data_IF_882692623762
#
_entry.id   IF_882692623762
#
_cell.length_a   1.000
_cell.length_b   1.000
_cell.length_c   1.000
_cell.angle_alpha   90.00
_cell.angle_beta   90.00
_cell.angle_gamma   90.00
#
_symmetry.space_group_name_H-M   'P 1'
#
loop_
_entity.id
_entity.type
_entity.pdbx_description
1 polymer ?
#
# COMPACT_ATOMS: atom_id res chain seq x y z
N UNK A 1 5.15 20.06 -7.57
CA UNK A 1 5.94 19.13 -7.79
C UNK A 1 6.72 19.39 -8.96
N UNK A 2 7.61 20.14 -9.17
CA UNK A 2 7.88 20.24 -10.87
C UNK A 2 9.10 19.58 -11.40
N UNK A 3 8.61 19.08 -12.54
CA UNK A 3 10.26 18.13 -13.30
C UNK A 3 10.73 16.95 -13.18
N UNK A 4 10.37 16.15 -11.98
CA UNK A 4 10.99 14.81 -11.81
C UNK A 4 10.25 13.81 -13.00
N UNK A 5 11.48 12.98 -13.50
CA UNK A 5 11.46 12.02 -14.11
C UNK A 5 10.21 10.65 -14.18
N UNK A 6 9.32 10.30 -14.48
CA UNK A 6 9.13 8.95 -14.19
C UNK A 6 9.17 7.59 -13.97
N UNK A 7 9.91 6.87 -13.07
CA UNK A 7 10.75 6.18 -12.97
C UNK A 7 10.69 5.10 -14.07
N UNK A 8 10.04 4.88 -14.83
CA UNK A 8 9.73 3.64 -16.06
C UNK A 8 10.73 4.20 -16.53
N UNK A 9 10.90 5.55 -17.25
CA UNK A 9 11.77 6.51 -18.12
C UNK A 9 12.89 6.24 -17.61
N UNK A 10 13.41 5.81 -16.42
CA UNK A 10 14.64 5.77 -16.13
C UNK A 10 15.11 4.90 -15.26
N UNK A 11 14.36 3.81 -15.36
CA UNK A 11 14.42 2.48 -14.40
C UNK A 11 16.23 1.99 -13.74
N UNK A 12 16.87 1.80 -15.08
CA UNK A 12 18.37 1.14 -14.77
C UNK A 12 19.27 2.48 -13.98
N UNK A 13 18.90 3.31 -14.09
CA UNK A 13 19.38 5.02 -13.48
C UNK A 13 18.96 5.13 -12.14
N UNK A 14 17.72 4.96 -11.97
CA UNK A 14 17.28 5.33 -10.17
C UNK A 14 17.36 3.93 -9.58
N UNK A 15 16.54 2.65 -10.15
CA UNK A 15 16.34 1.76 -9.42
C UNK A 15 17.56 0.98 -9.50
N UNK A 16 18.41 1.19 -8.60
CA UNK A 16 19.80 -0.10 -9.04
C UNK A 16 19.74 -0.86 -8.51
N UNK A 17 19.96 -2.75 -8.69
CA UNK A 17 19.66 -3.57 -7.68
C UNK A 17 20.43 -3.50 -6.69
N UNK A 18 20.17 -4.60 -5.23
CA UNK A 18 20.81 -4.22 -4.26
C UNK A 18 22.40 -4.05 -4.34
N UNK A 19 22.84 -5.11 -4.90
CA UNK A 19 24.36 -5.52 -5.02
C UNK A 19 24.45 -6.01 -6.25
N UNK A 20 25.98 -5.74 -7.13
CA UNK A 20 26.15 -6.10 -8.14
C UNK A 20 26.18 -7.63 -8.73
N UNK A 21 25.80 -8.68 -7.95
CA UNK A 21 26.16 -9.64 -7.89
C UNK A 21 24.23 -10.76 -8.02
N UNK A 22 23.50 -10.17 -7.26
CA UNK A 22 22.16 -10.61 -7.24
C UNK A 22 21.50 -10.93 -8.56
N UNK A 23 20.78 -11.85 -8.26
CA UNK A 23 20.14 -12.84 -9.17
C UNK A 23 19.08 -12.73 -9.21
N UNK A 24 17.85 -12.18 -9.79
CA UNK A 24 16.44 -12.26 -10.44
C UNK A 24 15.90 -13.92 -10.80
N UNK A 25 15.38 -14.99 -9.66
CA UNK A 25 15.20 -16.29 -10.09
C UNK A 25 13.44 -16.35 -10.18
N UNK A 26 12.50 -15.43 -9.53
CA UNK A 26 11.18 -15.05 -10.34
C UNK A 26 10.27 -14.34 -10.21
N UNK A 27 9.26 -13.68 -10.41
CA UNK A 27 8.63 -12.80 -9.81
C UNK A 27 7.06 -13.81 -10.14
N UNK A 28 6.29 -13.66 -9.06
CA UNK A 28 4.84 -14.23 -8.78
C UNK A 28 4.69 -13.47 -9.56
N UNK A 29 3.51 -14.51 -10.65
CA UNK A 29 2.31 -14.25 -11.44
C UNK A 29 1.22 -13.02 -10.88
N UNK A 30 1.04 -12.80 -11.53
CA UNK A 30 -0.34 -11.53 -10.96
C UNK A 30 -2.26 -12.26 -11.56
N UNK A 31 -1.85 -13.73 -10.85
CA UNK A 31 -2.99 -14.38 -10.68
C UNK A 31 -3.78 -13.87 -9.74
N UNK A 32 -5.08 -14.43 -10.01
CA UNK A 32 -6.23 -14.11 -8.89
C UNK A 32 -6.26 -14.66 -8.00
N UNK A 33 -5.68 -15.75 -7.40
CA UNK A 33 -5.03 -15.89 -6.58
C UNK A 33 -4.14 -15.61 -5.51
N UNK A 34 -3.24 -14.76 -6.12
CA UNK A 34 -2.26 -13.64 -5.49
C UNK A 34 -2.89 -12.57 -5.13
N UNK A 35 -3.89 -11.78 -6.50
CA UNK A 35 -4.39 -10.41 -6.26
C UNK A 35 -5.74 -10.39 -4.58
N UNK A 36 -6.15 -11.60 -4.85
CA UNK A 36 -7.22 -11.55 -3.73
C UNK A 36 -6.26 -12.07 -2.16
N UNK A 37 -5.05 -12.71 -2.40
CA UNK A 37 -4.41 -12.63 -0.62
C UNK A 37 -4.27 -11.24 -0.43
N UNK A 38 -3.17 -10.38 -1.52
CA UNK A 38 -3.25 -9.09 -1.00
C UNK A 38 -4.54 -7.87 -0.72
N UNK A 39 -5.67 -8.18 -1.94
CA UNK A 39 -6.49 -7.27 -1.04
C UNK A 39 -7.10 -8.14 0.19
N UNK A 40 -7.12 -9.44 0.81
CA UNK A 40 -7.57 -9.90 1.93
C UNK A 40 -6.70 -9.60 3.07
N UNK A 41 -5.71 -9.51 2.74
CA UNK A 41 -4.83 -8.61 3.85
C UNK A 41 -5.03 -7.46 4.19
N UNK A 42 -5.07 -6.14 2.87
CA UNK A 42 -5.33 -5.48 3.13
C UNK A 42 -6.59 -4.45 3.92
N UNK A 43 -7.88 -5.44 3.07
CA UNK A 43 -8.98 -4.75 3.50
C UNK A 43 -9.12 -5.79 4.79
N UNK A 44 -8.84 -6.44 5.72
CA UNK A 44 -8.64 -7.35 6.96
C UNK A 44 -8.28 -6.01 7.80
N UNK A 45 -6.88 -5.69 7.27
CA UNK A 45 -6.01 -4.96 8.38
C UNK A 45 -6.87 -3.45 8.23
N UNK A 46 -7.50 -2.83 7.13
CA UNK A 46 -8.48 -1.70 7.54
C UNK A 46 -10.04 -2.55 7.91
N UNK A 47 -10.28 -3.29 8.13
CA UNK A 47 -11.27 -3.29 8.80
C UNK A 47 -11.05 -3.15 10.13
N UNK A 48 -10.02 -4.14 11.03
CA UNK A 48 -9.64 -4.17 11.89
C UNK A 48 -9.01 -2.46 12.84
N UNK A 49 -9.00 -1.92 12.46
CA UNK A 49 -8.63 -0.12 12.41
C UNK A 49 -9.75 0.68 12.53
N UNK A 50 -10.56 -0.05 11.28
CA UNK A 50 -11.73 0.98 11.26
C UNK A 50 -12.59 0.61 11.97
N UNK A 51 -12.89 -0.60 12.95
CA UNK A 51 -13.77 -1.25 14.13
C UNK A 51 -13.33 -0.04 15.36
N UNK A 52 -12.06 0.38 15.27
CA UNK A 52 -11.99 0.64 16.68
C UNK A 52 -11.80 0.13 18.02
N UNK A 53 -11.26 -1.25 17.69
CA UNK A 53 -10.70 -1.85 18.43
C UNK A 53 -9.01 -2.35 18.58
N UNK A 54 -8.52 -1.78 17.63
CA UNK A 54 -7.25 -2.07 17.55
C UNK A 54 -6.48 -1.42 18.89
N UNK A 55 -5.66 -1.62 19.55
CA UNK A 55 -4.40 -1.48 20.96
C UNK A 55 -3.32 -1.34 20.46
N UNK A 56 -2.70 -0.17 20.71
CA UNK A 56 -1.61 -0.41 20.75
C UNK A 56 -0.65 -0.98 21.73
N UNK A 57 0.98 -0.93 21.50
CA UNK A 57 1.99 -1.58 22.67
C UNK A 57 1.24 -0.64 23.91
N UNK A 58 0.98 0.00 23.89
CA UNK A 58 0.85 1.00 25.27
C UNK A 58 -0.90 0.45 26.02
N UNK A 59 -1.08 0.00 25.24
CA UNK A 59 -2.46 -0.05 25.41
C UNK A 59 -3.88 0.93 25.16
N UNK A 60 -3.31 1.57 24.27
CA UNK A 60 -3.82 3.18 24.16
C UNK A 60 -4.87 2.53 22.51
N UNK A 61 -6.13 2.81 22.63
CA UNK A 61 -6.76 2.12 21.45
C UNK A 61 -6.98 3.26 19.92
N UNK A 62 -6.72 2.62 18.66
CA UNK A 62 -7.15 3.60 17.55
C UNK A 62 -8.47 3.83 17.29
N UNK A 63 -9.02 5.22 17.14
CA UNK A 63 -10.14 6.13 17.10
C UNK A 63 -10.57 4.99 15.80
N UNK A 64 -12.29 4.70 15.95
CA UNK A 64 -12.61 4.21 14.72
C UNK A 64 -12.81 4.73 13.13
N UNK A 65 -12.98 4.52 12.11
CA UNK A 65 -13.08 5.41 11.03
C UNK A 65 -14.33 5.39 10.65
N UNK A 66 -14.97 6.56 9.83
CA UNK A 66 -16.53 6.68 9.48
C UNK A 66 -16.85 5.88 8.35
N UNK A 67 -15.56 6.39 7.25
CA UNK A 67 -15.27 6.07 5.95
C UNK A 67 -14.64 5.20 5.39
N UNK A 68 -13.41 4.04 5.96
CA UNK A 68 -12.57 3.81 5.18
C UNK A 68 -13.12 2.51 4.42
N UNK A 69 -12.78 2.68 2.96
CA UNK A 69 -13.58 1.41 1.94
C UNK A 69 -12.64 0.62 2.12
N UNK A 70 -12.98 -0.22 1.19
CA UNK A 70 -12.53 -1.43 0.53
C UNK A 70 -11.74 -1.45 -0.31
N UNK A 71 -10.57 -1.72 -0.48
CA UNK A 71 -9.47 -2.06 -1.64
C UNK A 71 -9.73 -3.23 -2.20
N UNK A 72 -10.04 -2.39 -3.55
CA UNK A 72 -9.73 -3.02 -5.06
C UNK A 72 -7.91 -3.08 -5.46
N UNK A 73 -8.25 -3.80 -6.91
CA UNK A 73 -7.10 -4.49 -7.54
C UNK A 73 -7.05 -3.45 -8.41
N UNK A 74 -5.75 -2.87 -8.56
CA UNK A 74 -5.47 -1.78 -9.74
C UNK A 74 -4.64 -2.79 -10.84
N UNK A 75 -4.42 -2.38 -11.59
CA UNK A 75 -3.49 -3.63 -12.99
C UNK A 75 -2.52 -2.79 -13.60
N UNK A 76 -2.76 -1.69 -13.19
CA UNK A 76 -2.07 -0.77 -14.04
C UNK A 76 -0.65 0.11 -12.44
N UNK A 77 -1.24 -0.10 -11.52
CA UNK A 77 -0.16 -0.17 -10.03
C UNK A 77 0.41 -1.28 -9.91
N UNK A 78 -0.33 -2.38 -10.37
CA UNK A 78 0.29 -3.84 -10.57
C UNK A 78 1.24 -4.17 -11.28
N UNK A 79 1.31 -3.28 -12.47
CA UNK A 79 2.75 -3.78 -13.67
C UNK A 79 3.44 -2.06 -12.90
N UNK A 80 3.28 -1.39 -12.53
CA UNK A 80 4.35 -0.73 -12.33
C UNK A 80 5.18 -1.31 -11.01
N UNK A 81 4.81 -1.82 -10.22
CA UNK A 81 5.00 -2.43 -8.78
C UNK A 81 5.82 -3.81 -9.29
N UNK A 82 5.65 -4.51 -10.60
CA UNK A 82 6.10 -5.42 -10.81
C UNK A 82 7.40 -4.79 -11.90
N UNK A 83 7.35 -3.57 -12.56
CA UNK A 83 8.97 -3.37 -12.99
C UNK A 83 9.52 -2.88 -11.90
N UNK A 84 9.23 -2.37 -10.73
CA UNK A 84 10.12 -2.59 -10.02
C UNK A 84 10.80 -3.32 -9.03
N UNK A 85 10.06 -4.21 -8.77
CA UNK A 85 11.03 -5.92 -8.27
C UNK A 85 11.82 -6.61 -9.13
N UNK A 86 11.10 -6.51 -10.42
CA UNK A 86 12.06 -6.78 -11.50
C UNK A 86 13.64 -6.28 -11.47
N UNK A 87 13.73 -4.77 -10.92
CA UNK A 87 14.94 -3.92 -10.40
C UNK A 87 15.79 -4.94 -9.60
N UNK A 88 15.18 -5.23 -8.84
CA UNK A 88 16.17 -6.02 -7.34
C UNK A 88 16.15 -4.78 -6.92
N UNK A 89 15.78 -3.45 -6.54
CA UNK A 89 16.30 -2.74 -5.91
C UNK A 89 15.89 -2.40 -4.29
N UNK A 90 15.85 -2.05 -3.56
CA UNK A 90 14.96 -1.75 -2.19
C UNK A 90 15.33 -0.24 -1.94
N UNK A 91 15.03 0.86 -2.81
CA UNK A 91 14.90 2.13 -2.83
C UNK A 91 13.63 2.48 -3.49
N UNK A 92 13.16 3.94 -2.40
CA UNK A 92 11.68 4.29 -3.17
C UNK A 92 11.86 5.17 -4.40
N UNK A 93 10.67 4.77 -5.44
CA UNK A 93 10.70 5.76 -6.57
C UNK A 93 10.85 6.78 -6.40
N UNK A 94 11.27 7.90 -7.47
CA UNK A 94 11.38 9.50 -6.77
C UNK A 94 9.82 9.86 -7.87
N UNK A 95 9.38 9.11 -9.06
CA UNK A 95 7.80 9.80 -9.14
C UNK A 95 7.66 8.41 -9.92
N UNK A 96 6.42 8.13 -9.43
CA UNK A 96 5.86 6.87 -10.05
C UNK A 96 3.74 6.92 -9.99
N UNK A 97 4.25 8.12 -10.71
CA UNK A 97 2.42 8.98 -10.82
C UNK A 97 1.73 8.22 -11.95
N UNK A 98 0.82 8.05 -12.32
CA UNK A 98 -0.41 7.58 -13.39
C UNK A 98 -0.98 8.58 -13.58
N UNK A 99 -1.67 8.90 -14.76
CA UNK A 99 -2.58 9.71 -15.34
C UNK A 99 -3.80 9.56 -14.81
N UNK A 100 -4.32 8.42 -13.72
CA UNK A 100 -5.34 8.63 -13.12
C UNK A 100 -5.05 8.23 -11.61
N UNK A 101 -4.16 8.46 -11.25
CA UNK A 101 -3.73 8.74 -9.64
C UNK A 101 -2.11 9.65 -10.13
N UNK A 102 -2.23 10.82 -9.37
CA UNK A 102 -1.42 11.54 -9.28
C UNK A 102 -0.29 11.61 -7.97
N UNK A 103 -0.87 11.12 -7.02
CA UNK A 103 -0.05 10.84 -5.73
C UNK A 103 0.08 9.47 -5.24
N UNK A 104 0.74 8.71 -6.11
CA UNK A 104 1.21 7.52 -5.88
C UNK A 104 1.51 6.77 -4.76
N UNK A 105 0.81 6.25 -3.60
CA UNK A 105 2.01 5.78 -2.65
C UNK A 105 2.94 4.69 -2.81
N UNK A 106 3.78 4.12 -1.92
CA UNK A 106 4.53 2.85 -2.25
C UNK A 106 5.18 2.72 -1.12
N UNK A 107 4.79 1.18 -1.09
CA UNK A 107 5.22 0.35 0.63
C UNK A 107 6.37 -0.65 -0.08
N UNK A 108 7.50 -0.79 0.69
CA UNK A 108 8.32 -1.64 0.18
C UNK A 108 8.63 -2.41 0.92
N UNK A 109 9.20 -4.26 0.80
CA UNK A 109 9.33 -5.07 1.97
C UNK A 109 10.54 -5.40 1.17
N UNK A 110 11.57 -5.88 1.94
CA UNK A 110 12.85 -6.82 1.80
C UNK A 110 13.13 -7.71 2.66
N UNK A 111 12.87 -9.07 2.83
CA UNK A 111 13.32 -10.12 3.98
C UNK A 111 14.38 -11.04 2.99
N UNK A 112 15.08 -11.67 3.84
CA UNK A 112 16.13 -12.24 3.64
C UNK A 112 15.74 -14.20 4.63
N UNK A 113 15.98 -14.91 3.90
CA UNK A 113 16.15 -16.09 4.26
C UNK A 113 17.35 -17.17 3.64
N UNK A 114 17.75 -17.91 4.77
CA UNK A 114 18.79 -18.19 4.48
C UNK A 114 18.39 -20.30 4.47
N UNK A 115 17.19 -20.10 3.69
CA UNK A 115 16.34 -21.44 3.54
C UNK A 115 16.32 -21.64 1.76
N UNK A 116 16.75 -22.36 0.87
CA UNK A 116 17.32 -22.92 -0.74
C UNK A 116 16.30 -23.54 -1.02
N UNK A 117 15.13 -23.82 -0.06
CA UNK A 117 13.68 -24.20 -0.89
C UNK A 117 13.06 -23.29 -0.52
N UNK A 118 12.45 -22.45 -1.77
CA UNK A 118 11.14 -21.17 -2.03
C UNK A 118 10.32 -21.40 -0.87
N UNK A 119 10.02 -20.67 -0.32
CA UNK A 119 8.74 -20.19 0.96
C UNK A 119 7.45 -19.95 0.37
N UNK A 120 6.79 -20.71 0.66
CA UNK A 120 5.15 -20.42 0.39
C UNK A 120 4.65 -18.39 0.52
N UNK A 121 3.68 -18.01 -0.65
CA UNK A 121 3.90 -17.37 -1.03
C UNK A 121 3.04 -16.44 0.26
N UNK A 122 2.41 -17.24 0.69
CA UNK A 122 1.64 -16.63 1.75
C UNK A 122 2.58 -16.63 3.63
N UNK A 123 3.50 -17.44 3.13
CA UNK A 123 4.75 -17.23 4.22
C UNK A 123 5.52 -15.94 4.44
N UNK A 124 5.71 -15.43 3.18
CA UNK A 124 6.33 -14.13 2.87
C UNK A 124 5.93 -13.17 3.04
N UNK A 125 4.50 -13.24 2.77
CA UNK A 125 3.07 -11.86 2.82
C UNK A 125 2.93 -11.62 4.99
N UNK A 126 3.31 -13.10 5.48
CA UNK A 126 2.85 -12.85 6.73
C UNK A 126 4.29 -11.72 6.83
N UNK A 127 5.39 -12.17 6.77
CA UNK A 127 6.59 -11.65 7.26
C UNK A 127 6.92 -10.03 6.24
N UNK A 128 5.89 -9.62 5.53
CA UNK A 128 5.74 -8.67 4.95
C UNK A 128 4.72 -7.58 5.35
N UNK A 129 3.85 -7.38 4.30
CA UNK A 129 2.42 -6.74 5.04
C UNK A 129 2.24 -7.16 6.34
N UNK A 130 2.01 -8.05 7.19
CA UNK A 130 1.67 -8.03 8.48
C UNK A 130 2.50 -7.36 8.99
N UNK A 131 3.75 -7.87 9.03
CA UNK A 131 4.89 -6.81 9.53
C UNK A 131 4.81 -5.33 9.45
N UNK A 132 4.82 -4.60 8.17
CA UNK A 132 4.07 -3.36 8.17
C UNK A 132 2.87 -2.42 8.81
N UNK A 133 2.27 -4.06 8.66
CA UNK A 133 0.74 -3.59 9.56
C UNK A 133 1.20 -3.22 10.73
N UNK A 134 1.99 -4.23 11.66
CA UNK A 134 2.24 -4.05 12.89
C UNK A 134 2.90 -2.80 13.03
N UNK A 135 3.50 -2.04 12.79
CA UNK A 135 3.74 -0.72 12.72
C UNK A 135 3.26 -0.01 13.72
N UNK A 136 1.65 -0.32 13.78
CA UNK A 136 0.65 0.64 14.34
C UNK A 136 1.12 0.46 15.87
N UNK A 137 1.96 -0.82 16.23
CA UNK A 137 1.78 -0.94 17.73
C UNK A 137 2.84 -0.10 18.24
N UNK A 138 4.05 0.75 17.86
CA UNK A 138 5.02 1.59 17.86
C UNK A 138 4.74 3.01 17.46
N UNK A 139 2.99 3.26 17.57
CA UNK A 139 2.73 4.74 17.22
C UNK A 139 2.42 5.50 19.01
N UNK A 140 2.63 5.87 19.39
CA UNK A 140 2.49 6.52 20.63
C UNK A 140 1.53 7.25 20.56
N UNK A 141 0.66 8.30 20.08
CA UNK A 141 -0.64 8.84 20.10
C UNK A 141 -1.33 8.14 18.68
N UNK A 142 -1.99 7.05 18.90
CA UNK A 142 -3.00 6.50 17.62
C UNK A 142 -3.97 7.99 17.33
N UNK A 143 -4.86 8.53 18.21
CA UNK A 143 -5.78 9.60 18.54
C UNK A 143 -5.02 11.05 17.89
N UNK A 144 -4.10 11.30 17.85
CA UNK A 144 -3.81 12.14 17.24
C UNK A 144 -2.63 12.63 15.82
N UNK A 145 -1.65 11.01 15.51
CA UNK A 145 -1.90 10.52 14.69
C UNK A 145 -2.37 10.39 13.49
N UNK A 146 -3.56 9.77 13.84
CA UNK A 146 -4.47 9.66 12.70
C UNK A 146 -5.33 10.88 11.54
N UNK A 147 -5.21 12.22 12.66
CA UNK A 147 -5.79 13.19 12.01
C UNK A 147 -4.63 14.20 11.51
N UNK A 148 -3.55 14.13 11.74
CA UNK A 148 -2.43 14.68 11.25
C UNK A 148 -1.29 13.80 10.94
N UNK A 149 -0.56 13.80 10.03
CA UNK A 149 0.25 12.72 9.55
C UNK A 149 1.76 13.93 9.38
N UNK A 150 2.15 13.28 10.95
CA UNK A 150 3.38 13.84 11.02
C UNK A 150 4.88 13.15 10.56
N UNK A 151 5.72 13.64 9.46
CA UNK A 151 6.42 13.43 9.10
C UNK A 151 7.94 13.20 9.75
N UNK A 152 8.11 14.00 11.07
CA UNK A 152 9.28 13.80 11.90
C UNK A 152 8.58 12.81 13.54
N UNK A 153 7.57 12.64 13.29
CA UNK A 153 7.10 11.74 14.58
C UNK A 153 6.94 10.40 13.70
N UNK A 154 6.67 10.22 12.38
CA UNK A 154 6.54 8.72 11.63
C UNK A 154 8.13 8.57 11.23
N UNK A 155 9.01 8.38 11.33
CA UNK A 155 10.39 7.70 10.91
C UNK A 155 9.98 6.50 10.12
N UNK A 156 10.60 6.22 8.82
CA UNK A 156 10.34 5.39 7.73
C UNK A 156 9.40 4.45 8.29
N UNK A 157 9.16 3.46 9.58
CA UNK A 157 9.26 2.52 9.95
C UNK A 157 7.63 2.52 10.49
N UNK A 158 6.72 3.83 10.22
CA UNK A 158 5.39 3.78 10.63
C UNK A 158 4.54 4.49 9.07
N UNK A 159 5.66 4.54 8.21
CA UNK A 159 5.28 5.20 6.83
C UNK A 159 4.54 4.05 6.09
N UNK A 160 4.65 2.74 6.33
CA UNK A 160 3.78 1.81 5.38
C UNK A 160 2.45 1.41 6.06
N UNK A 161 2.51 1.63 7.74
CA UNK A 161 1.00 1.31 7.95
C UNK A 161 -0.35 2.47 7.65
N UNK A 162 0.64 3.66 7.81
CA UNK A 162 -0.53 4.12 7.86
C UNK A 162 -0.93 4.68 5.89
N UNK A 163 -0.33 4.26 5.38
CA UNK A 163 -0.63 4.02 3.74
C UNK A 163 -2.04 3.31 3.61
N UNK A 164 -1.57 1.75 3.74
CA UNK A 164 -2.51 1.04 4.18
C UNK A 164 -3.88 1.53 4.82
N UNK A 165 -3.64 2.08 5.51
CA UNK A 165 -4.99 2.19 6.35
C UNK A 165 -5.54 4.27 6.28
N UNK A 166 -5.20 4.52 5.26
CA UNK A 166 -5.77 5.57 4.49
C UNK A 166 -7.21 5.56 3.90
N UNK A 167 -7.50 6.73 3.93
CA UNK A 167 -9.30 6.17 3.75
C UNK A 167 -9.27 6.60 2.51
N UNK A 168 -9.03 7.35 1.94
CA UNK A 168 -8.20 8.30 0.52
C UNK A 168 -7.90 7.33 -0.50
N UNK A 169 -6.88 6.12 -0.04
CA UNK A 169 -6.66 4.99 -0.86
C UNK A 169 -7.84 4.17 -0.77
N UNK A 170 -8.01 3.79 -2.72
CA UNK A 170 -9.08 2.98 -2.70
C UNK A 170 -8.88 2.02 -3.58
N UNK A 171 -7.01 1.64 -4.20
CA UNK A 171 -6.40 0.46 -4.87
C UNK A 171 -5.31 0.39 -5.00
N UNK A 172 -5.13 -0.77 -4.77
CA UNK A 172 -3.21 -1.52 -4.45
C UNK A 172 -3.08 -2.42 -5.77
N UNK A 173 -2.24 -2.39 -6.24
CA UNK A 173 -1.59 -3.34 -6.63
C UNK A 173 -0.23 -3.36 -6.75
N UNK A 174 0.26 -5.11 -6.35
CA UNK A 174 1.67 -5.29 -6.09
C UNK A 174 2.03 -6.23 -6.65
N UNK A 175 3.33 -6.78 -6.39
CA UNK A 175 4.51 -7.81 -7.19
C UNK A 175 5.28 -8.18 -6.29
N UNK A 176 5.84 -9.75 -6.18
CA UNK A 176 6.45 -10.21 -5.52
C UNK A 176 8.27 -10.30 -6.06
N UNK A 177 8.81 -10.08 -6.08
CA UNK A 177 9.98 -10.52 -6.87
C UNK A 177 10.72 -11.99 -6.17
N UNK A 178 11.52 -12.73 -6.31
CA UNK A 178 12.48 -13.84 -5.76
C UNK A 178 13.80 -13.70 -5.95
N UNK A 179 15.03 -13.74 -5.76
CA UNK A 179 16.33 -13.06 -5.97
C UNK A 179 17.06 -14.43 -4.85
N UNK A 180 18.18 -14.24 -5.20
CA UNK A 180 19.74 -15.13 -5.06
C UNK A 180 20.67 -14.27 -4.43
N UNK A 181 22.02 -14.28 -3.84
CA UNK A 181 23.04 -13.68 -3.83
C UNK A 181 22.73 -11.93 -3.21
N UNK A 182 21.82 -12.06 -2.47
CA UNK A 182 21.21 -10.89 -1.74
C UNK A 182 22.03 -10.38 -0.56
N UNK A 183 23.32 -11.14 -0.55
CA UNK A 183 24.12 -10.92 1.05
C UNK A 183 25.26 -11.40 0.53
N UNK A 184 26.16 -10.48 0.81
CA UNK A 184 28.28 -11.13 0.28
C UNK A 184 28.58 -12.14 1.41
N UNK A 185 28.04 -12.97 2.42
CA UNK A 185 28.29 -14.32 2.58
C UNK A 185 28.23 -15.49 1.86
N UNK A 186 28.63 -16.17 1.22
CA UNK A 186 28.15 -17.93 0.26
C UNK A 186 27.01 -18.49 1.17
N UNK A 187 26.25 -17.85 2.16
CA UNK A 187 24.79 -18.23 2.57
C UNK A 187 24.15 -18.74 1.20
N UNK A 188 23.59 -19.76 1.39
CA UNK A 188 22.51 -20.07 0.14
C UNK A 188 21.29 -19.77 0.86
N UNK A 189 20.40 -19.12 0.16
CA UNK A 189 19.25 -18.63 0.40
C UNK A 189 18.64 -17.54 -0.47
N UNK A 190 17.55 -17.48 -0.05
CA UNK A 190 16.56 -16.33 -0.99
C UNK A 190 16.70 -14.89 -0.45
N UNK A 191 16.38 -13.97 -1.62
CA UNK A 191 15.41 -13.04 -0.82
C UNK A 191 14.24 -12.50 -1.19
N UNK A 192 13.28 -11.79 -0.80
CA UNK A 192 12.28 -11.64 -1.43
C UNK A 192 11.89 -10.38 -1.50
N UNK A 193 11.56 -9.60 -2.50
CA UNK A 193 11.03 -8.51 -2.68
C UNK A 193 9.55 -8.22 -2.83
N UNK A 194 9.30 -7.07 -2.09
CA UNK A 194 7.66 -7.20 -2.57
C UNK A 194 7.59 -5.22 -2.64
N UNK A 195 6.64 -5.17 -3.33
CA UNK A 195 6.35 -3.30 -3.65
C UNK A 195 4.72 -3.67 -4.33
N UNK A 196 3.95 -2.81 -3.08
CA UNK A 196 2.43 -2.15 -3.67
C UNK A 196 2.66 -0.59 -3.62
N UNK A 197 2.20 -0.49 -5.10
CA UNK A 197 1.61 0.82 -4.84
C UNK A 197 0.34 0.99 -5.21
N UNK A 198 -0.54 2.38 -4.69
CA UNK A 198 -1.52 2.48 -3.72
C UNK A 198 -1.81 3.95 -4.82
N UNK A 199 -3.09 4.07 -4.94
CA UNK A 199 -3.83 4.94 -5.75
C UNK A 199 -3.86 6.50 -5.26
N UNK A 200 -3.30 6.74 -3.75
CA UNK A 200 -3.22 7.51 -3.39
C UNK A 200 -1.79 7.53 -2.01
N UNK A 201 -1.05 8.74 -1.44
CA UNK A 201 0.15 8.48 -0.67
C UNK A 201 -0.76 9.28 0.68
N UNK A 202 0.38 9.15 1.73
CA UNK A 202 0.03 10.07 2.76
C UNK A 202 0.71 11.33 2.45
N UNK A 203 0.57 12.44 2.44
CA UNK A 203 0.80 13.90 2.96
C UNK A 203 1.02 14.57 3.83
N UNK A 204 2.03 15.10 4.26
CA UNK A 204 2.02 15.63 5.72
C UNK A 204 1.09 16.98 5.54
N UNK A 205 1.01 16.57 7.25
CA UNK A 205 -0.16 17.44 7.77
C UNK A 205 -1.50 17.11 7.32
N UNK A 206 -1.68 16.23 6.57
CA UNK A 206 -3.04 15.81 5.84
C UNK A 206 -3.49 14.72 6.82
N UNK A 207 -4.88 14.33 7.49
CA UNK A 207 -5.51 13.46 7.76
C UNK A 207 -4.87 11.38 7.14
N UNK A 208 -4.91 10.88 7.90
CA UNK A 208 -5.11 9.23 7.69
C UNK A 208 -6.23 9.05 7.43
N UNK A 209 -7.39 8.92 8.21
CA UNK A 209 -8.60 9.05 7.82
C UNK A 209 -9.19 10.09 8.59
N UNK A 210 -11.11 9.40 8.49
CA UNK A 210 -11.62 10.25 9.76
C UNK A 210 -12.27 9.75 10.74
N UNK A 211 -11.87 9.88 11.98
CA UNK A 211 -13.01 9.56 12.65
C UNK A 211 -14.45 9.16 12.71
N UNK A 212 -14.96 8.99 13.54
CA UNK A 212 -16.34 8.25 13.76
C UNK A 212 -16.90 7.30 14.04
N UNK A 213 -18.05 7.12 14.07
CA UNK A 213 -18.87 5.52 14.13
C UNK A 213 -18.37 4.95 12.53
N UNK A 214 -18.58 3.46 12.41
CA UNK A 214 -18.10 2.83 11.57
C UNK A 214 -19.25 2.86 9.87
N UNK A 215 -18.77 2.67 9.04
CA UNK A 215 -19.14 3.12 7.73
C UNK A 215 -20.60 4.45 7.89
N UNK A 216 -20.51 5.40 9.35
CA UNK A 216 -21.59 6.34 8.72
C UNK A 216 -21.00 7.29 7.88
N UNK A 217 -20.15 7.66 6.95
CA UNK A 217 -19.93 8.24 6.20
C UNK A 217 -19.67 7.80 4.66
N UNK A 218 -19.91 6.72 4.53
CA UNK A 218 -19.33 5.88 2.93
C UNK A 218 -20.45 6.40 1.90
N UNK A 219 -21.39 7.25 2.31
CA UNK A 219 -21.82 8.03 1.19
C UNK A 219 -20.95 9.37 0.63
N UNK A 220 -20.27 9.78 1.63
CA UNK A 220 -18.95 10.91 0.73
C UNK A 220 -18.17 9.56 -0.40
N UNK A 221 -18.22 8.39 -1.06
CA UNK A 221 -17.94 7.66 -1.77
C UNK A 221 -19.25 7.40 -2.79
N UNK A 222 -20.15 7.71 -2.56
CA UNK A 222 -21.35 7.30 -3.06
C UNK A 222 -21.55 5.65 -2.93
N UNK A 223 -21.24 5.23 -2.33
CA UNK A 223 -21.30 3.80 -1.68
C UNK A 223 -22.24 3.41 0.01
N UNK A 224 -22.03 2.39 0.25
CA UNK A 224 -22.98 1.55 1.13
C UNK A 224 -21.59 0.71 2.25
N UNK A 225 -21.87 0.32 3.30
CA UNK A 225 -21.30 -0.49 4.44
C UNK A 225 -21.15 -1.63 3.33
N UNK A 226 -20.34 -2.33 3.36
CA UNK A 226 -19.69 -3.76 3.17
C UNK A 226 -20.43 -4.95 3.48
N UNK A 227 -20.44 -5.86 2.70
CA UNK A 227 -20.81 -7.36 3.08
C UNK A 227 -20.00 -7.92 3.45
N UNK A 228 -18.75 -8.11 3.09
CA UNK A 228 -17.59 -8.78 3.75
C UNK A 228 -16.70 -8.19 4.64
N UNK A 229 -16.79 -7.04 4.71
CA UNK A 229 -15.81 -6.21 5.90
C UNK A 229 -16.42 -5.12 6.90
N UNK A 230 -17.52 -5.13 7.75
CA UNK A 230 -18.36 -5.21 8.82
C UNK A 230 -18.18 -3.59 9.02
N UNK A 231 -16.74 -3.25 8.84
CA UNK A 231 -16.16 -1.70 9.49
C UNK A 231 -16.13 -0.80 8.21
N UNK A 232 -16.06 -1.26 6.65
CA UNK A 232 -15.76 -0.95 5.77
C UNK A 232 -16.95 0.07 4.87
N UNK A 233 -16.36 0.57 4.02
CA UNK A 233 -17.27 1.28 2.97
C UNK A 233 -16.90 0.08 1.47
N UNK A 234 -18.20 -0.07 0.98
CA UNK A 234 -18.13 -0.99 -0.56
C UNK A 234 -17.17 0.15 -1.33
N UNK A 235 -16.94 -0.74 -2.48
CA UNK A 235 -15.49 -0.09 -3.24
C UNK A 235 -16.11 -0.15 -5.07
N UNK A 236 -17.21 0.79 -5.46
CA UNK A 236 -17.57 1.07 -7.02
C UNK A 236 -16.67 0.88 -8.15
N UNK A 237 -15.01 0.82 -7.38
CA UNK A 237 -14.28 1.87 -8.80
C UNK A 237 -14.52 2.81 -9.28
N UNK A 238 -14.88 3.82 -8.77
CA UNK A 238 -14.91 5.31 -8.90
C UNK A 238 -13.80 5.90 -8.35
N UNK A 239 -13.48 6.78 -9.05
CA UNK A 239 -12.08 7.36 -8.77
C UNK A 239 -12.40 8.77 -8.15
N UNK A 240 -11.90 9.04 -7.08
CA UNK A 240 -12.73 10.80 -6.11
C UNK A 240 -11.82 11.77 -6.28
N UNK A 241 -12.17 13.04 -6.25
CA UNK A 241 -10.87 13.82 -6.35
C UNK A 241 -11.04 14.12 -4.72
N UNK A 242 -9.36 14.31 -4.41
CA UNK A 242 -8.46 14.94 -3.42
C UNK A 242 -9.36 15.53 -2.25
N UNK A 243 -10.24 16.59 -2.80
CA UNK A 243 -11.00 17.29 -1.77
C UNK A 243 -12.29 16.62 -1.86
N UNK A 244 -13.40 16.57 -0.96
CA UNK A 244 -14.59 16.31 -0.71
C UNK A 244 -15.51 16.65 -1.44
N UNK A 245 -14.97 17.55 -2.54
CA UNK A 245 -16.08 18.42 -3.37
C UNK A 245 -16.03 17.71 -4.62
N UNK A 246 -17.17 17.14 -4.42
CA UNK A 246 -17.88 16.82 -6.04
C UNK A 246 -16.83 15.63 -7.42
N UNK A 247 -17.62 14.98 -7.46
CA UNK A 247 -17.92 13.83 -8.57
C UNK A 247 -17.63 15.00 -9.83
N UNK A 248 -16.42 14.87 -10.61
CA UNK A 248 -16.65 15.23 -11.90
C UNK A 248 -17.42 14.39 -12.59
N UNK A 249 -18.61 14.23 -12.77
CA UNK A 249 -19.69 13.91 -13.76
C UNK A 249 -18.75 14.34 -14.64
N UNK A 250 -18.46 13.46 -15.96
CA UNK A 250 -17.90 13.78 -17.55
C UNK A 250 -19.78 13.75 -17.94
N UNK A 251 -19.74 14.75 -17.67
CA UNK A 251 -20.62 14.99 -19.89
C UNK A 251 -19.96 14.66 -21.06
N UNK A 252 -20.87 13.30 -21.34
CA UNK A 252 -20.96 13.54 -22.67
C UNK A 252 -21.58 14.65 -23.15
N UNK A 253 -20.18 15.25 -23.93
CA UNK A 253 -20.87 16.33 -24.59
C UNK A 253 -20.59 15.98 -25.94
N UNK A 254 -21.94 15.38 -26.66
CA UNK A 254 -22.28 14.86 -27.61
C UNK A 254 -21.95 15.76 -29.20
N UNK A 255 -21.37 15.53 -29.93
CA UNK A 255 -21.05 16.03 -31.35
C UNK A 255 -22.15 16.69 -31.26
N UNK A 256 -22.18 17.88 -31.99
CA UNK A 256 -23.05 18.82 -33.04
C UNK A 256 -21.71 19.35 -33.81
#
# INVERSE_FOLDING_TARGET
MANTVHFMCRLETELRPLNSFIKLVAIIPDTYVFRDMILEYHNSFRDAVASGLLVNKNGIVFPSARRMRELVWDSELAYLSRMHVKSLSFKHTVCRSVKRFPLVGENLSLIFTNKTKHQKVRDVLNLTLKNMFLEYKDIADPEKSVDYFDIMQHPESLGHFTIMVNDRVSRVGCSLSIATHCVTTKAAGHCYFLCCHYDFNNVAGEYIYKRGRPCSGCNAFDTTPSRNYLNLCTNNGQIFAKDDSKVVTRSDDDDE
#
